data_IF_356158096785
#
_entry.id   IF_356158096785
#
_cell.length_a   1.000
_cell.length_b   1.000
_cell.length_c   1.000
_cell.angle_alpha   90.00
_cell.angle_beta   90.00
_cell.angle_gamma   90.00
#
_symmetry.space_group_name_H-M   'P 1'
#
loop_
_entity.id
_entity.type
_entity.pdbx_description
1 polymer ?
#
# COMPACT_ATOMS: atom_id res chain seq x y z
N UNK A 1 1.73 12.34 -7.86
CA UNK A 1 0.86 11.79 -8.12
C UNK A 1 -0.63 12.48 -6.79
N UNK A 2 -1.37 13.15 -7.31
CA UNK A 2 -2.66 13.93 -6.55
C UNK A 2 -3.44 13.15 -5.74
N UNK A 3 -3.75 12.39 -4.31
CA UNK A 3 -4.71 11.87 -4.00
C UNK A 3 -5.68 12.83 -3.68
N UNK A 4 -7.40 12.37 -3.75
CA UNK A 4 -8.30 12.83 -3.21
C UNK A 4 -9.21 12.27 -2.23
N UNK A 5 -8.59 12.84 -0.94
CA UNK A 5 -9.19 11.92 0.58
C UNK A 5 -10.86 12.28 0.79
N UNK A 6 -11.85 11.40 1.04
CA UNK A 6 -13.41 12.28 1.29
C UNK A 6 -12.56 12.45 2.96
N UNK A 7 -14.15 12.67 3.47
CA UNK A 7 -13.89 13.31 5.16
C UNK A 7 -14.28 12.02 6.15
N UNK A 8 -12.76 12.08 6.54
CA UNK A 8 -12.52 10.96 7.64
C UNK A 8 -11.61 10.05 7.42
N UNK A 9 -11.72 8.44 7.79
CA UNK A 9 -10.26 7.49 7.54
C UNK A 9 -10.53 7.13 6.51
N UNK A 10 -9.23 7.74 5.41
CA UNK A 10 -9.21 6.89 4.39
C UNK A 10 -8.55 5.77 4.07
N UNK A 11 -8.45 4.76 3.59
CA UNK A 11 -7.93 3.19 3.95
C UNK A 11 -7.53 3.45 2.15
N UNK A 12 -5.73 4.00 1.88
CA UNK A 12 -4.85 3.67 0.47
C UNK A 12 -4.29 2.90 0.92
N UNK A 13 -4.42 2.38 -0.72
CA UNK A 13 -3.28 1.41 -0.89
C UNK A 13 -2.43 1.18 -2.44
N UNK A 14 -1.20 1.21 -1.72
CA UNK A 14 -0.68 1.47 -3.76
C UNK A 14 0.33 -0.04 -3.45
N UNK A 15 -0.18 -0.12 -4.91
CA UNK A 15 0.78 -0.78 -5.72
C UNK A 15 2.21 -0.22 -5.79
N UNK A 16 3.55 -0.45 -5.44
CA UNK A 16 4.30 -0.17 -5.60
C UNK A 16 5.41 -0.79 -7.21
N UNK A 17 4.74 -2.19 -7.22
CA UNK A 17 5.22 -2.86 -8.49
C UNK A 17 4.65 -1.97 -9.73
N UNK A 18 3.10 -1.62 -9.94
CA UNK A 18 2.95 -1.03 -10.84
C UNK A 18 3.20 0.26 -10.94
N UNK A 19 3.53 1.41 -10.02
CA UNK A 19 3.85 2.42 -9.91
C UNK A 19 5.32 2.72 -9.93
N UNK A 20 6.19 1.67 -9.92
CA UNK A 20 7.71 1.33 -10.74
C UNK A 20 7.59 1.41 -11.98
N UNK A 21 6.92 0.47 -12.70
CA UNK A 21 6.59 -0.09 -13.83
C UNK A 21 5.94 1.34 -14.76
N UNK A 22 4.81 2.32 -13.96
CA UNK A 22 4.30 3.49 -15.09
C UNK A 22 5.39 4.84 -14.85
N UNK A 23 6.20 4.73 -13.45
CA UNK A 23 6.80 6.30 -13.51
C UNK A 23 8.08 5.73 -13.82
N UNK A 24 8.89 4.64 -13.93
CA UNK A 24 9.91 4.20 -14.50
C UNK A 24 10.10 3.34 -15.40
N UNK A 25 9.35 2.55 -15.57
CA UNK A 25 9.62 1.26 -16.89
C UNK A 25 10.54 0.22 -16.04
N UNK A 26 10.72 0.13 -14.59
CA UNK A 26 11.48 -0.35 -14.35
C UNK A 26 10.63 -1.82 -13.64
N UNK A 27 11.22 -2.83 -12.84
CA UNK A 27 10.43 -3.84 -12.25
C UNK A 27 10.58 -2.92 -10.50
N UNK A 28 9.85 -3.45 -9.70
CA UNK A 28 9.65 -3.12 -8.07
C UNK A 28 10.93 -3.90 -7.57
N UNK A 29 11.97 -3.89 -6.42
CA UNK A 29 12.65 -4.56 -6.11
C UNK A 29 12.85 -4.46 -4.27
N UNK A 30 12.74 -3.20 -3.88
CA UNK A 30 12.14 -2.77 -2.56
C UNK A 30 12.05 -1.56 -2.19
N UNK A 31 11.61 -0.86 -0.62
CA UNK A 31 11.33 0.40 -0.69
C UNK A 31 12.44 0.23 0.35
N UNK A 32 13.29 1.22 0.01
CA UNK A 32 14.17 1.72 1.25
C UNK A 32 13.47 2.89 2.24
N UNK A 33 12.38 3.52 2.31
CA UNK A 33 11.86 4.77 2.70
C UNK A 33 10.57 5.15 2.46
N UNK A 34 9.57 5.26 3.62
CA UNK A 34 8.35 5.58 3.60
C UNK A 34 8.97 7.40 4.20
N UNK A 35 8.29 8.18 3.55
CA UNK A 35 8.20 9.43 4.33
C UNK A 35 6.15 9.89 4.49
N UNK A 36 6.54 10.36 5.34
CA UNK A 36 4.71 11.40 5.74
C UNK A 36 4.93 12.05 5.82
N UNK A 37 4.35 13.15 5.32
CA UNK A 37 4.37 14.74 5.97
C UNK A 37 3.20 15.28 7.20
N UNK A 38 3.89 16.63 7.89
CA UNK A 38 2.61 16.87 8.87
C UNK A 38 1.70 17.24 7.71
N UNK A 39 0.11 17.16 8.46
CA UNK A 39 -1.04 17.77 7.94
C UNK A 39 -1.99 16.31 8.08
N UNK A 40 -1.39 15.01 7.98
CA UNK A 40 -1.95 14.00 8.11
C UNK A 40 -1.87 13.18 9.23
N UNK A 41 -3.18 12.48 9.96
CA UNK A 41 -3.11 11.85 10.78
C UNK A 41 -2.88 10.06 10.47
N UNK A 42 -2.22 9.44 10.67
CA UNK A 42 -2.01 7.98 10.95
C UNK A 42 -2.23 6.91 11.59
N UNK A 43 -3.22 6.29 11.31
CA UNK A 43 -3.84 4.90 12.33
C UNK A 43 -2.95 3.71 12.28
N UNK A 44 -2.46 3.26 10.74
CA UNK A 44 -1.23 2.29 10.65
C UNK A 44 -1.13 2.64 9.36
N UNK A 45 0.10 2.01 9.22
CA UNK A 45 1.37 1.54 7.58
C UNK A 45 1.14 0.66 8.12
N UNK A 46 1.05 -0.88 6.70
CA UNK A 46 1.66 -2.33 6.46
C UNK A 46 1.98 -2.20 4.96
N UNK A 47 3.08 -3.15 5.40
CA UNK A 47 3.36 -3.59 3.98
C UNK A 47 2.76 -5.07 3.31
N UNK A 48 2.52 -5.28 2.32
CA UNK A 48 1.36 -6.59 1.56
C UNK A 48 2.33 -7.08 0.59
N UNK A 49 2.80 -8.66 0.58
CA UNK A 49 3.18 -9.39 -0.74
C UNK A 49 2.24 -9.15 -1.65
N UNK A 50 0.96 -9.07 -2.10
CA UNK A 50 0.00 -9.30 -3.01
C UNK A 50 -1.63 -8.10 -2.70
N UNK A 51 -2.16 -8.08 -3.51
CA UNK A 51 -3.43 -7.11 -3.56
C UNK A 51 -4.56 -7.83 -2.63
N UNK A 52 -4.57 -8.43 -1.46
CA UNK A 52 -5.15 -9.18 -0.49
C UNK A 52 -5.34 -7.79 -0.07
N UNK A 53 -6.74 -7.01 -0.63
CA UNK A 53 -7.67 -6.39 0.57
C UNK A 53 -8.20 -7.35 1.54
N UNK A 54 -7.25 -6.96 2.40
CA UNK A 54 -8.26 -7.90 3.81
C UNK A 54 -9.21 -6.84 4.32
N UNK A 55 -10.10 -6.69 3.90
CA UNK A 55 -11.42 -6.38 4.48
C UNK A 55 -11.25 -6.73 5.97
N UNK A 56 -11.63 -5.38 6.95
CA UNK A 56 -11.41 -6.13 8.31
C UNK A 56 -12.35 -7.25 9.00
N UNK A 57 -12.11 -8.06 8.33
CA UNK A 57 -13.20 -9.49 9.20
C UNK A 57 -12.69 -10.80 8.35
N UNK A 58 -11.71 -11.25 9.71
CA UNK A 58 -11.19 -12.90 9.58
C UNK A 58 -9.70 -12.84 9.34
N UNK A 59 -8.99 -13.00 10.20
CA UNK A 59 -7.56 -13.86 10.02
C UNK A 59 -7.48 -15.15 9.17
N UNK A 60 -7.36 -15.07 7.48
CA UNK A 60 -6.45 -16.36 6.74
C UNK A 60 -5.44 -16.68 6.63
N UNK A 61 -4.75 -17.45 6.86
CA UNK A 61 -3.51 -18.22 6.73
C UNK A 61 -3.20 -18.11 5.27
N UNK A 62 -2.74 -17.38 4.38
CA UNK A 62 -1.96 -17.35 3.31
C UNK A 62 -0.71 -18.05 3.29
N UNK A 63 -0.73 -19.39 2.78
CA UNK A 63 0.10 -20.43 2.33
C UNK A 63 1.17 -19.64 1.29
N UNK A 64 2.37 -19.21 1.28
CA UNK A 64 3.07 -18.65 0.17
C UNK A 64 3.37 -19.54 -1.29
N UNK A 65 2.31 -19.03 -1.94
CA UNK A 65 2.59 -19.86 -3.34
C UNK A 65 3.51 -18.53 -4.42
N UNK A 66 4.71 -18.92 -4.44
CA UNK A 66 5.68 -18.26 -5.36
C UNK A 66 4.66 -17.96 -6.57
N UNK A 67 4.60 -16.79 -6.63
CA UNK A 67 4.78 -15.79 -8.11
C UNK A 67 4.19 -14.50 -8.55
N UNK A 68 5.04 -13.13 -8.15
CA UNK A 68 5.03 -12.14 -8.61
C UNK A 68 4.90 -11.36 -7.18
N UNK A 69 5.51 -10.34 -6.90
CA UNK A 69 5.95 -9.30 -5.80
C UNK A 69 5.25 -8.48 -6.34
N UNK A 70 3.55 -8.56 -5.96
CA UNK A 70 3.10 -6.74 -5.53
C UNK A 70 3.31 -6.46 -4.58
N UNK A 71 4.90 -5.60 -4.03
CA UNK A 71 4.69 -4.83 -2.87
C UNK A 71 3.43 -3.93 -2.75
N UNK A 72 2.23 -3.94 -1.86
CA UNK A 72 1.53 -2.79 -1.66
C UNK A 72 1.96 -2.20 -0.43
N UNK A 73 1.86 -0.94 -0.39
CA UNK A 73 1.97 0.05 1.06
C UNK A 73 0.28 0.20 0.88
N UNK A 74 -0.34 -0.23 2.17
CA UNK A 74 -1.45 -0.24 2.82
C UNK A 74 -1.30 1.09 3.79
N UNK A 75 -2.12 2.54 4.07
CA UNK A 75 -1.96 3.19 5.05
C UNK A 75 -3.27 3.73 5.18
N UNK A 76 -3.85 3.86 6.40
CA UNK A 76 -5.11 5.10 6.94
C UNK A 76 -4.70 5.97 7.26
N UNK A 77 -5.70 7.42 6.58
CA UNK A 77 -5.03 8.65 6.52
C UNK A 77 -5.90 9.12 6.89
N UNK A 78 -5.97 10.41 7.67
CA UNK A 78 -7.41 11.56 7.92
C UNK A 78 -7.28 12.69 6.90
N UNK A 79 -8.52 12.80 6.15
CA UNK A 79 -8.63 13.89 4.70
C UNK A 79 -8.90 15.17 6.00
#
# INVERSE_FOLDING_TARGET
>A
MPMRLDDGWNQIQFNLSDFARWAYGTNYIETLRVQIHANSRIQWVYFSDGSTQKTASRVQTVSPSSEQGEAIIGMQLKG
#
